data_IF_720892879366
#
_entry.id   IF_720892879366
#
_cell.length_a   1.000
_cell.length_b   1.000
_cell.length_c   1.000
_cell.angle_alpha   90.00
_cell.angle_beta   90.00
_cell.angle_gamma   90.00
#
_symmetry.space_group_name_H-M   'P 1'
#
loop_
_entity.id
_entity.type
_entity.pdbx_description
1 polymer ?
#
# COMPACT_ATOMS: atom_id res chain seq x y z
N UNK A 1 20.46 -6.35 -14.09
CA UNK A 1 21.15 -6.68 -15.66
C UNK A 1 19.80 -5.23 -16.35
N UNK A 2 20.55 -4.18 -16.79
CA UNK A 2 19.37 -3.01 -17.31
C UNK A 2 19.16 -3.49 -19.06
N UNK A 3 18.29 -3.14 -19.41
CA UNK A 3 18.15 -3.21 -20.44
C UNK A 3 17.17 -1.47 -21.40
N UNK A 4 18.57 -1.02 -21.67
CA UNK A 4 18.16 -0.01 -23.07
C UNK A 4 17.15 -0.52 -23.94
N UNK A 5 15.92 0.19 -24.29
CA UNK A 5 15.73 -0.20 -25.60
C UNK A 5 15.59 1.07 -26.97
N UNK A 6 16.45 1.06 -27.86
CA UNK A 6 16.40 1.83 -28.93
C UNK A 6 14.74 1.77 -29.73
N UNK A 7 14.54 2.33 -30.61
CA UNK A 7 13.10 2.76 -31.20
C UNK A 7 13.99 2.08 -32.74
N UNK A 8 12.62 1.72 -33.52
CA UNK A 8 12.69 1.81 -34.95
C UNK A 8 11.22 1.30 -34.91
N UNK A 9 10.67 2.17 -36.01
CA UNK A 9 9.44 2.00 -36.75
C UNK A 9 9.32 1.33 -38.03
N UNK A 10 8.29 0.50 -37.72
CA UNK A 10 6.94 0.25 -38.87
C UNK A 10 5.99 -0.62 -38.80
N UNK A 11 5.06 -0.25 -39.42
CA UNK A 11 3.59 -0.57 -39.30
C UNK A 11 3.16 -2.38 -39.57
N UNK A 12 2.41 -2.12 -39.18
CA UNK A 12 1.24 -3.22 -39.15
C UNK A 12 0.00 -3.53 -38.30
N UNK A 13 -1.24 -3.17 -38.47
CA UNK A 13 -2.13 -2.95 -37.55
C UNK A 13 -2.93 -4.38 -37.03
N UNK A 14 -2.58 -4.90 -36.01
CA UNK A 14 -3.35 -6.21 -35.97
C UNK A 14 -4.89 -6.11 -35.72
N UNK A 15 -5.49 -6.97 -36.76
CA UNK A 15 -6.62 -7.06 -37.23
C UNK A 15 -7.35 -8.25 -36.18
N UNK A 16 -8.84 -7.34 -35.55
CA UNK A 16 -9.64 -8.02 -34.41
C UNK A 16 -9.08 -9.41 -34.21
N UNK A 17 -8.83 -9.95 -33.17
CA UNK A 17 -8.73 -11.38 -32.41
C UNK A 17 -10.24 -11.64 -32.65
N UNK A 18 -10.43 -12.91 -32.58
CA UNK A 18 -11.68 -13.38 -32.16
C UNK A 18 -11.92 -13.72 -30.49
N UNK A 19 -12.66 -13.71 -29.88
CA UNK A 19 -13.24 -14.09 -28.40
C UNK A 19 -11.89 -15.15 -28.42
N UNK A 20 -11.65 -15.39 -27.06
CA UNK A 20 -11.31 -16.67 -26.71
C UNK A 20 -12.54 -17.90 -26.62
N UNK A 21 -12.83 -18.89 -27.04
CA UNK A 21 -13.87 -19.92 -26.62
C UNK A 21 -14.48 -19.75 -24.95
N UNK A 22 -15.70 -20.43 -24.84
CA UNK A 22 -15.92 -20.36 -22.86
C UNK A 22 -14.92 -21.49 -22.74
N UNK A 23 -14.61 -20.82 -21.72
CA UNK A 23 -13.70 -21.42 -21.00
C UNK A 23 -13.96 -22.48 -20.44
N UNK A 24 -14.08 -23.93 -21.03
CA UNK A 24 -14.78 -25.75 -20.30
C UNK A 24 -14.83 -25.78 -19.50
N UNK A 25 -14.12 -25.26 -18.43
CA UNK A 25 -13.73 -25.52 -16.89
C UNK A 25 -13.72 -24.57 -16.00
N UNK A 26 -14.77 -23.66 -16.40
CA UNK A 26 -14.21 -22.54 -14.94
C UNK A 26 -15.16 -22.16 -13.88
N UNK A 27 -14.62 -21.92 -12.51
CA UNK A 27 -15.26 -21.83 -11.64
C UNK A 27 -15.69 -20.22 -11.12
N UNK A 28 -17.07 -20.12 -10.89
CA UNK A 28 -17.03 -18.51 -10.72
C UNK A 28 -17.41 -18.39 -9.58
N UNK A 29 -17.04 -17.95 -8.96
CA UNK A 29 -16.91 -16.94 -7.63
C UNK A 29 -17.93 -15.80 -7.39
N UNK A 30 -19.13 -15.58 -7.02
CA UNK A 30 -20.07 -14.44 -6.76
C UNK A 30 -19.37 -13.80 -5.89
N UNK A 31 -18.95 -12.51 -5.85
CA UNK A 31 -18.54 -11.54 -4.67
C UNK A 31 -19.63 -10.84 -4.31
N UNK A 32 -19.74 -10.36 -3.22
CA UNK A 32 -20.82 -10.09 -2.42
C UNK A 32 -21.40 -8.41 -3.10
N UNK A 33 -22.15 -7.27 -2.94
CA UNK A 33 -22.45 -6.30 -3.06
C UNK A 33 -21.27 -5.16 -2.59
N UNK A 34 -21.23 -5.34 -1.11
CA UNK A 34 -20.33 -4.86 -0.15
C UNK A 34 -18.85 -5.75 0.34
N UNK A 35 -17.35 -5.43 -0.14
CA UNK A 35 -16.35 -6.15 0.09
C UNK A 35 -15.64 -5.83 1.21
N UNK A 36 -16.39 -5.83 2.55
CA UNK A 36 -15.48 -5.17 3.63
C UNK A 36 -15.10 -6.40 4.34
N UNK A 37 -14.23 -6.20 6.07
CA UNK A 37 -13.87 -7.30 6.41
C UNK A 37 -14.38 -8.67 6.69
N UNK A 38 -15.55 -8.68 7.10
CA UNK A 38 -16.15 -9.74 7.55
C UNK A 38 -16.92 -10.55 5.97
N UNK A 39 -17.54 -9.82 4.90
CA UNK A 39 -17.68 -10.23 4.03
C UNK A 39 -16.30 -10.83 2.99
N UNK A 40 -15.25 -10.17 2.89
CA UNK A 40 -13.47 -10.13 2.29
C UNK A 40 -13.70 -11.63 3.12
N UNK A 41 -13.27 -12.26 4.08
CA UNK A 41 -13.42 -13.36 4.82
C UNK A 41 -13.87 -14.67 4.28
N UNK A 42 -15.49 -14.19 4.17
CA UNK A 42 -16.33 -15.68 4.06
C UNK A 42 -15.87 -15.24 2.20
N UNK A 43 -15.84 -14.41 1.48
CA UNK A 43 -15.84 -14.60 -0.05
C UNK A 43 -14.21 -15.54 -0.39
N UNK A 44 -13.11 -15.11 0.36
CA UNK A 44 -11.94 -15.63 0.31
C UNK A 44 -12.19 -17.21 0.42
N UNK A 45 -12.63 -17.64 1.88
CA UNK A 45 -13.13 -18.73 2.13
C UNK A 45 -14.00 -19.63 0.67
N UNK A 46 -14.50 -18.89 0.26
CA UNK A 46 -15.92 -19.40 -0.84
C UNK A 46 -15.26 -19.69 -2.17
N UNK A 47 -13.89 -19.08 -2.45
CA UNK A 47 -13.54 -19.12 -3.56
C UNK A 47 -12.10 -19.81 -3.38
N UNK A 48 -11.47 -20.25 -2.28
CA UNK A 48 -10.68 -21.63 -1.75
C UNK A 48 -11.31 -22.74 -1.89
N UNK A 49 -12.89 -22.93 -1.24
CA UNK A 49 -13.62 -24.19 -1.57
C UNK A 49 -13.86 -23.99 -2.56
N UNK A 50 -13.97 -23.17 -3.88
CA UNK A 50 -14.58 -23.76 -5.34
C UNK A 50 -12.93 -24.51 -6.00
N UNK A 51 -11.94 -23.51 -5.75
CA UNK A 51 -10.21 -24.11 -6.02
C UNK A 51 -10.52 -25.94 -5.71
N UNK A 52 -10.53 -25.69 -4.59
CA UNK A 52 -10.80 -27.35 -4.15
C UNK A 52 -11.55 -28.13 -4.59
N UNK A 53 -12.88 -27.80 -4.94
CA UNK A 53 -13.63 -28.50 -5.91
C UNK A 53 -13.75 -29.24 -6.87
N UNK A 54 -12.87 -28.74 -7.64
CA UNK A 54 -12.62 -29.13 -8.69
C UNK A 54 -11.16 -29.27 -9.46
N UNK A 55 -10.75 -30.59 -9.70
CA UNK A 55 -9.62 -31.04 -10.16
C UNK A 55 -9.05 -29.84 -11.58
N UNK A 56 -8.22 -29.15 -10.17
CA UNK A 56 -7.41 -27.83 -11.53
C UNK A 56 -8.01 -27.24 -12.64
N UNK A 57 -8.83 -26.46 -12.16
CA UNK A 57 -9.09 -25.50 -13.03
C UNK A 57 -8.57 -24.54 -13.60
N UNK A 58 -8.28 -24.56 -15.34
CA UNK A 58 -7.55 -23.82 -16.03
C UNK A 58 -7.91 -22.15 -15.95
N UNK A 59 -9.26 -21.62 -15.14
CA UNK A 59 -9.20 -20.15 -15.10
C UNK A 59 -10.19 -20.55 -13.81
N UNK A 60 -10.40 -19.21 -13.00
CA UNK A 60 -10.71 -18.84 -12.01
C UNK A 60 -11.95 -17.54 -12.61
N UNK A 61 -13.18 -17.52 -12.28
CA UNK A 61 -13.94 -16.10 -12.45
C UNK A 61 -14.38 -15.23 -11.21
N UNK A 62 -13.89 -14.45 -10.85
CA UNK A 62 -14.57 -13.86 -9.71
C UNK A 62 -15.63 -12.39 -10.23
N UNK A 63 -16.61 -12.95 -10.16
CA UNK A 63 -17.85 -11.92 -10.39
C UNK A 63 -18.31 -10.93 -9.52
N UNK A 64 -17.89 -9.84 -9.77
CA UNK A 64 -17.74 -8.21 -8.93
C UNK A 64 -18.88 -7.63 -9.81
N UNK A 65 -19.65 -8.22 -10.66
CA UNK A 65 -21.12 -7.56 -11.25
C UNK A 65 -22.23 -6.42 -9.79
N UNK A 66 -22.20 -7.11 -8.60
CA UNK A 66 -23.09 -6.77 -7.80
C UNK A 66 -22.04 -6.23 -6.62
N UNK A 67 -20.86 -6.39 -7.05
CA UNK A 67 -19.88 -5.48 -6.11
C UNK A 67 -20.27 -3.68 -6.12
N UNK A 68 -20.69 -2.89 -5.44
CA UNK A 68 -20.71 -1.43 -5.14
C UNK A 68 -19.70 -0.89 -4.56
N UNK A 69 -18.87 -1.70 -3.38
CA UNK A 69 -18.04 -1.01 -2.29
C UNK A 69 -16.87 -1.63 -2.59
N UNK A 70 -15.60 -1.67 -2.06
CA UNK A 70 -14.15 -2.66 -1.71
C UNK A 70 -13.89 -1.51 -0.29
N UNK A 71 -13.54 -1.86 0.42
CA UNK A 71 -12.61 -1.80 1.35
C UNK A 71 -10.97 -2.21 1.18
N UNK A 72 -10.26 -1.98 1.77
CA UNK A 72 -8.60 -2.68 2.43
C UNK A 72 -8.70 -3.69 2.44
N UNK A 73 -9.29 -4.06 2.88
CA UNK A 73 -9.75 -5.68 3.00
C UNK A 73 -10.17 -6.41 1.76
N UNK A 74 -11.32 -6.50 1.48
CA UNK A 74 -11.87 -6.53 -0.05
C UNK A 74 -10.70 -6.54 -0.82
N UNK A 75 -9.66 -5.53 -1.80
CA UNK A 75 -8.57 -5.62 -2.20
C UNK A 75 -7.62 -6.37 -1.49
N UNK A 76 -7.69 -7.12 -0.49
CA UNK A 76 -6.78 -7.81 -0.06
C UNK A 76 -7.26 -9.59 -0.58
N UNK A 77 -7.89 -9.38 -0.33
CA UNK A 77 -9.02 -11.06 -0.75
C UNK A 77 -8.90 -10.77 -1.85
N UNK A 78 -8.80 -9.99 -2.88
CA UNK A 78 -8.63 -10.54 -4.78
C UNK A 78 -7.27 -10.20 -4.69
N UNK A 79 -6.47 -9.84 -3.98
CA UNK A 79 -4.81 -10.12 -4.11
C UNK A 79 -4.49 -11.51 -3.91
N UNK A 80 -5.09 -12.10 -2.30
CA UNK A 80 -4.58 -13.69 -1.64
C UNK A 80 -5.69 -14.47 -2.71
N UNK A 81 -6.39 -14.65 -3.39
CA UNK A 81 -7.22 -15.02 -4.94
C UNK A 81 -5.80 -14.99 -5.78
N UNK A 82 -5.87 -14.57 -6.07
CA UNK A 82 -4.73 -13.82 -7.53
C UNK A 82 -3.51 -14.49 -7.37
N UNK A 83 -2.44 -14.37 -5.97
CA UNK A 83 -1.30 -15.43 -5.53
C UNK A 83 -1.72 -16.76 -5.21
N UNK A 84 -2.75 -16.90 -5.20
CA UNK A 84 -3.29 -18.42 -4.63
C UNK A 84 -3.58 -19.04 -5.89
N UNK A 85 -4.31 -18.46 -7.31
CA UNK A 85 -3.94 -18.79 -8.13
C UNK A 85 -2.61 -19.07 -8.95
N UNK A 86 -2.26 -17.73 -9.09
CA UNK A 86 -0.85 -18.12 -9.61
C UNK A 86 0.04 -19.11 -9.09
N UNK A 87 0.37 -19.42 -7.77
CA UNK A 87 0.80 -20.51 -6.75
C UNK A 87 0.09 -21.59 -7.72
N UNK A 88 -1.07 -21.62 -7.98
CA UNK A 88 -1.08 -23.25 -8.83
C UNK A 88 -1.36 -23.72 -10.44
N UNK A 89 -0.81 -22.52 -10.80
CA UNK A 89 -1.06 -21.90 -12.70
C UNK A 89 -2.34 -22.09 -13.23
N UNK A 90 -3.22 -21.38 -12.34
CA UNK A 90 -4.52 -20.43 -12.54
C UNK A 90 -4.47 -19.79 -12.63
N UNK A 91 -5.58 -19.70 -14.37
CA UNK A 91 -5.61 -17.54 -14.37
C UNK A 91 -7.39 -17.43 -13.77
N UNK A 92 -7.03 -16.00 -13.42
CA UNK A 92 -7.98 -15.57 -12.35
C UNK A 92 -8.48 -14.91 -13.76
N UNK A 93 -9.64 -14.43 -13.76
CA UNK A 93 -10.20 -13.05 -14.21
C UNK A 93 -11.05 -12.18 -13.64
N UNK A 94 -11.58 -11.36 -13.77
CA UNK A 94 -12.25 -10.21 -13.14
C UNK A 94 -13.78 -10.03 -14.39
N UNK A 95 -15.03 -10.76 -13.87
CA UNK A 95 -15.85 -9.88 -14.31
C UNK A 95 -17.41 -8.97 -13.58
N UNK A 96 -17.66 -8.04 -14.54
CA UNK A 96 -18.58 -7.24 -13.85
C UNK A 96 -17.82 -6.48 -13.07
N UNK A 97 -16.92 -5.96 -13.30
CA UNK A 97 -16.23 -5.08 -12.11
C UNK A 97 -16.86 -3.39 -12.88
N UNK A 98 -18.25 -3.14 -11.35
CA UNK A 98 -18.42 -1.63 -11.43
C UNK A 98 -17.50 -0.77 -11.47
N UNK A 99 -17.67 0.51 -12.05
CA UNK A 99 -16.66 1.62 -12.16
C UNK A 99 -16.00 2.44 -10.75
N UNK A 100 -16.62 2.53 -9.69
CA UNK A 100 -16.21 2.14 -8.38
C UNK A 100 -14.72 1.95 -8.15
N UNK A 101 -15.57 0.31 -8.23
CA UNK A 101 -14.01 -0.83 -7.72
C UNK A 101 -13.20 -0.52 -8.80
N UNK A 102 -13.35 -0.51 -10.07
CA UNK A 102 -12.32 -0.18 -10.98
C UNK A 102 -11.45 0.77 -10.95
N UNK A 103 -12.08 2.09 -10.31
CA UNK A 103 -10.73 3.23 -10.14
C UNK A 103 -10.44 2.52 -8.22
N UNK A 104 -10.55 1.94 -7.83
CA UNK A 104 -9.80 1.47 -6.61
C UNK A 104 -8.67 0.25 -7.38
N UNK A 105 -8.86 -0.31 -8.34
CA UNK A 105 -8.18 -1.20 -8.78
C UNK A 105 -6.74 -0.51 -9.42
N UNK A 106 -7.84 0.80 -10.42
CA UNK A 106 -6.74 1.89 -10.85
C UNK A 106 -5.63 2.33 -9.93
N UNK A 107 -5.74 3.04 -8.54
CA UNK A 107 -5.70 3.69 -7.73
C UNK A 107 -4.40 2.92 -7.25
N UNK A 108 -4.46 1.51 -7.24
CA UNK A 108 -3.71 1.07 -6.85
C UNK A 108 -2.64 -0.03 -7.61
N UNK A 109 -2.50 0.57 -8.74
CA UNK A 109 -2.23 -0.10 -9.69
C UNK A 109 -2.69 -1.84 -9.80
N UNK A 110 -3.29 -2.27 -9.43
CA UNK A 110 -4.42 -3.76 -9.63
C UNK A 110 -4.55 -3.88 -10.61
N UNK A 111 -4.88 -2.98 -11.27
CA UNK A 111 -5.80 -2.92 -12.28
C UNK A 111 -4.67 -3.31 -13.73
N UNK A 112 -3.40 -3.67 -13.61
CA UNK A 112 -1.98 -3.81 -14.52
C UNK A 112 -1.91 -5.39 -14.21
N UNK A 113 -2.56 -5.87 -12.88
CA UNK A 113 -2.37 -7.71 -12.98
C UNK A 113 -3.50 -8.44 -12.73
N UNK A 114 -4.82 -7.65 -12.74
CA UNK A 114 -5.76 -8.58 -13.12
C UNK A 114 -6.27 -8.26 -14.54
N UNK A 115 -6.82 -9.60 -15.25
CA UNK A 115 -7.28 -10.19 -16.57
C UNK A 115 -8.66 -9.78 -16.63
N UNK A 116 -9.35 -8.62 -16.52
CA UNK A 116 -10.77 -8.60 -17.04
C UNK A 116 -11.68 -8.97 -17.95
N UNK A 117 -12.68 -9.27 -17.88
CA UNK A 117 -13.79 -9.90 -19.20
C UNK A 117 -14.22 -8.41 -18.99
N UNK A 118 -14.15 -8.20 -20.76
CA UNK A 118 -15.01 -7.41 -21.46
C UNK A 118 -16.63 -7.68 -21.63
N UNK A 119 -17.06 -7.14 -20.61
CA UNK A 119 -18.40 -6.96 -20.48
C UNK A 119 -18.59 -5.58 -21.65
N UNK A 120 -19.81 -5.98 -22.36
CA UNK A 120 -19.88 -4.55 -23.19
C UNK A 120 -20.33 -3.20 -22.49
N UNK A 121 -19.26 -2.47 -23.16
CA UNK A 121 -19.60 -0.94 -22.01
C UNK A 121 -20.64 -0.47 -21.63
N UNK A 122 -21.30 -0.42 -20.21
CA UNK A 122 -22.35 0.95 -20.01
C UNK A 122 -22.72 2.15 -20.56
N UNK A 123 -23.10 2.51 -20.95
CA UNK A 123 -23.43 4.18 -22.01
C UNK A 123 -22.47 5.23 -20.68
N UNK A 124 -21.81 5.98 -21.73
CA UNK A 124 -20.72 6.86 -21.05
C UNK A 124 -21.59 7.72 -20.20
N UNK A 125 -21.48 7.97 -18.42
CA UNK A 125 -22.00 8.99 -17.69
C UNK A 125 -21.50 10.18 -17.68
N UNK A 126 -22.58 11.20 -17.92
CA UNK A 126 -21.78 12.37 -18.25
C UNK A 126 -21.00 13.36 -17.06
N UNK A 127 -19.90 14.04 -17.53
CA UNK A 127 -18.84 14.73 -17.54
C UNK A 127 -19.04 15.17 -16.15
N UNK A 128 -18.59 14.51 -14.73
CA UNK A 128 -18.60 14.67 -13.72
C UNK A 128 -17.07 14.68 -12.95
N UNK A 129 -17.12 15.97 -12.25
CA UNK A 129 -15.67 16.51 -11.88
C UNK A 129 -14.96 15.91 -11.39
N UNK A 130 -13.22 16.04 -11.18
CA UNK A 130 -12.60 15.14 -10.47
C UNK A 130 -12.90 14.94 -9.07
N UNK A 131 -13.59 15.94 -8.31
CA UNK A 131 -14.09 15.93 -6.86
C UNK A 131 -15.26 14.82 -6.37
N UNK A 132 -16.05 14.73 -7.48
CA UNK A 132 -17.30 13.86 -7.58
C UNK A 132 -16.39 12.40 -7.49
N UNK A 133 -15.19 12.39 -8.09
CA UNK A 133 -14.40 10.92 -8.12
C UNK A 133 -13.95 10.24 -6.33
N UNK A 134 -13.52 11.04 -6.02
CA UNK A 134 -13.04 10.93 -4.82
C UNK A 134 -14.28 10.83 -3.44
N UNK A 135 -15.31 11.44 -3.55
CA UNK A 135 -16.59 10.89 -2.57
C UNK A 135 -17.61 10.30 -2.98
N UNK A 136 -17.16 9.20 -3.86
CA UNK A 136 -17.60 7.95 -4.41
C UNK A 136 -16.81 6.81 -3.63
N UNK A 137 -15.96 6.82 -3.18
CA UNK A 137 -15.21 5.96 -2.29
C UNK A 137 -15.59 6.01 -1.18
N UNK A 138 -16.20 5.95 -0.76
CA UNK A 138 -16.70 5.60 0.86
C UNK A 138 -15.41 4.98 1.69
N UNK A 139 -14.90 6.18 2.32
CA UNK A 139 -13.63 5.71 2.75
C UNK A 139 -13.19 6.13 4.40
N UNK A 140 -12.59 5.97 5.09
CA UNK A 140 -12.14 6.26 6.55
C UNK A 140 -12.13 7.86 6.50
N UNK A 141 -12.97 8.41 7.65
CA UNK A 141 -13.31 10.13 7.74
C UNK A 141 -12.12 10.61 7.77
N UNK A 142 -10.70 10.17 8.10
CA UNK A 142 -9.64 10.69 7.95
C UNK A 142 -9.30 11.29 6.71
N UNK A 143 -9.33 10.04 5.71
CA UNK A 143 -8.73 9.86 4.29
C UNK A 143 -9.47 11.22 3.53
N UNK A 144 -10.76 11.95 3.89
CA UNK A 144 -11.60 12.73 3.05
C UNK A 144 -11.92 14.31 4.24
N UNK A 145 -11.44 14.10 5.17
CA UNK A 145 -11.18 15.36 6.37
C UNK A 145 -10.39 16.31 6.11
N UNK A 146 -11.54 17.48 5.31
CA UNK A 146 -10.73 18.54 4.56
C UNK A 146 -9.72 19.18 6.19
N UNK A 147 -10.30 19.29 7.32
CA UNK A 147 -9.39 19.87 8.66
C UNK A 147 -8.13 18.52 8.96
N UNK A 148 -8.06 17.96 8.61
CA UNK A 148 -7.33 16.73 8.83
C UNK A 148 -6.21 17.48 7.57
N UNK A 149 -6.35 17.24 6.92
CA UNK A 149 -5.68 17.90 5.08
C UNK A 149 -4.86 19.13 5.64
N UNK A 150 -5.44 20.45 5.93
CA UNK A 150 -5.11 21.37 6.57
C UNK A 150 -4.40 21.26 7.58
N UNK A 151 -4.25 20.61 8.17
CA UNK A 151 -3.42 20.48 9.54
C UNK A 151 -1.87 19.32 8.98
N UNK A 152 -2.29 18.52 8.18
CA UNK A 152 -1.22 17.98 7.45
C UNK A 152 -0.41 19.01 6.37
N UNK A 153 -0.87 19.93 5.90
CA UNK A 153 -0.49 20.57 5.51
C UNK A 153 0.79 22.02 5.81
N UNK A 154 -0.15 22.13 7.23
CA UNK A 154 0.61 23.39 8.03
C UNK A 154 2.23 22.86 8.69
N UNK A 155 1.80 21.81 9.25
CA UNK A 155 2.92 21.13 9.93
C UNK A 155 3.91 20.43 8.95
N UNK A 156 4.30 20.16 7.52
CA UNK A 156 4.50 19.68 6.77
C UNK A 156 5.27 20.79 6.40
N UNK A 157 4.64 22.05 6.00
CA UNK A 157 5.33 23.54 5.59
C UNK A 157 6.46 23.83 6.81
N UNK A 158 5.89 23.86 7.68
CA UNK A 158 6.84 23.40 9.17
C UNK A 158 8.28 23.04 9.09
N UNK A 159 7.61 21.21 9.23
CA UNK A 159 8.64 20.24 8.82
C UNK A 159 9.66 20.64 8.17
N UNK A 160 9.02 21.08 6.58
CA UNK A 160 10.00 21.14 5.76
C UNK A 160 10.97 22.56 5.64
N UNK A 161 10.43 23.52 6.61
CA UNK A 161 11.30 24.99 6.67
C UNK A 161 12.40 24.32 7.61
N UNK A 162 12.10 23.58 8.66
CA UNK A 162 13.38 22.62 9.67
C UNK A 162 14.15 21.60 9.02
N UNK A 163 13.09 20.87 7.83
CA UNK A 163 14.73 19.97 7.02
C UNK A 163 15.65 20.96 6.08
N UNK A 164 14.92 21.85 6.37
CA UNK A 164 15.70 23.04 4.56
C UNK A 164 17.24 23.29 6.07
N UNK A 165 16.93 23.89 6.73
CA UNK A 165 17.82 24.35 7.49
C UNK A 165 19.12 23.60 8.38
N UNK A 166 18.24 22.25 8.62
CA UNK A 166 19.17 20.90 8.78
C UNK A 166 19.64 19.87 8.07
N UNK A 167 19.31 20.19 7.05
CA UNK A 167 19.72 19.19 5.29
C UNK A 167 21.23 19.59 5.36
N UNK A 168 21.56 21.08 5.25
CA UNK A 168 22.82 21.22 5.16
C UNK A 168 23.69 20.73 5.91
N UNK A 169 24.40 20.59 7.55
CA UNK A 169 25.12 19.98 8.30
C UNK A 169 24.94 18.47 7.92
N UNK A 170 23.16 18.29 7.58
CA UNK A 170 23.52 16.70 7.84
C UNK A 170 23.80 16.17 6.64
N UNK A 171 23.70 16.67 5.22
CA UNK A 171 24.45 16.17 4.48
C UNK A 171 25.72 16.43 4.39
N UNK A 172 26.54 17.38 4.94
CA UNK A 172 28.05 17.41 5.23
C UNK A 172 28.60 16.06 5.76
N UNK A 173 27.94 15.45 7.14
CA UNK A 173 28.20 14.88 7.61
C UNK A 173 28.13 13.24 7.27
N UNK A 174 26.52 12.92 5.95
CA UNK A 174 26.71 12.04 5.44
C UNK A 174 27.95 11.90 4.37
N UNK A 175 28.22 13.27 3.69
CA UNK A 175 28.91 12.86 3.02
C UNK A 175 30.62 12.82 3.08
N UNK A 176 30.88 13.20 4.33
CA UNK A 176 32.21 13.47 5.34
C UNK A 176 32.50 12.16 5.50
N UNK A 177 31.54 11.02 5.75
CA UNK A 177 31.47 9.80 6.26
C UNK A 177 31.79 8.57 5.53
N UNK A 178 31.32 8.62 3.76
CA UNK A 178 31.76 7.38 3.01
C UNK A 178 31.40 8.33 1.51
N UNK A 179 31.28 9.58 1.01
CA UNK A 179 30.68 10.23 0.00
C UNK A 179 29.39 9.92 -0.82
N UNK A 180 28.91 8.84 -0.36
CA UNK A 180 27.30 8.55 -0.85
C UNK A 180 26.30 9.24 -0.97
N UNK A 181 25.32 8.72 -1.56
CA UNK A 181 23.90 9.50 -2.25
C UNK A 181 23.42 9.90 -0.36
N UNK A 182 22.90 11.10 -0.55
CA UNK A 182 22.35 12.44 0.29
C UNK A 182 21.46 11.44 0.88
N UNK A 183 20.41 11.54 0.16
CA UNK A 183 18.59 10.73 0.25
C UNK A 183 18.58 9.05 -0.12
N UNK A 184 17.87 8.76 0.66
CA UNK A 184 17.67 7.01 0.56
C UNK A 184 15.72 7.48 0.24
N UNK A 185 15.67 6.58 -0.80
CA UNK A 185 13.88 6.34 -0.79
C UNK A 185 13.84 4.79 -0.97
N UNK A 186 12.39 4.50 -0.51
CA UNK A 186 12.31 3.16 -0.56
C UNK A 186 10.33 3.01 -0.86
N UNK A 187 10.26 1.79 -1.67
CA UNK A 187 8.54 1.64 -1.98
C UNK A 187 8.10 1.28 -0.85
N UNK A 188 6.75 2.09 -0.18
CA UNK A 188 5.79 1.79 0.86
C UNK A 188 4.61 1.96 0.22
N UNK A 189 3.32 1.31 0.80
CA UNK A 189 1.87 1.38 0.54
C UNK A 189 1.68 2.54 1.70
N UNK A 190 0.35 3.30 0.98
CA UNK A 190 -0.17 4.21 1.52
C UNK A 190 -1.90 3.51 1.48
N UNK A 191 -2.79 4.34 1.69
CA UNK A 191 -4.12 4.31 1.54
C UNK A 191 -4.57 3.20 0.55
N UNK A 192 -5.43 2.45 0.92
CA UNK A 192 -5.81 0.99 0.52
C UNK A 192 -5.00 0.56 -0.73
N UNK A 193 -3.25 0.47 0.22
CA UNK A 193 -2.09 -0.60 -0.40
C UNK A 193 -1.34 0.48 -1.60
N UNK A 194 -1.94 1.89 -2.19
CA UNK A 194 -1.28 2.72 -2.88
C UNK A 194 0.02 3.09 -2.86
N UNK A 195 1.24 2.24 -3.95
CA UNK A 195 2.68 2.74 -3.93
C UNK A 195 2.68 4.21 -4.01
N UNK A 196 4.08 4.03 -2.90
CA UNK A 196 4.29 5.59 -3.21
C UNK A 196 6.17 5.16 -2.75
N UNK A 197 6.83 6.53 -2.77
CA UNK A 197 8.65 6.45 -2.12
C UNK A 197 8.77 7.30 -0.96
N UNK A 198 8.83 6.85 0.22
CA UNK A 198 9.05 6.90 1.58
C UNK A 198 10.34 7.64 1.15
N UNK A 199 10.65 8.95 1.38
CA UNK A 199 11.84 10.02 1.15
C UNK A 199 12.92 10.04 3.00
N UNK A 200 14.03 9.41 3.11
CA UNK A 200 14.75 9.54 3.94
C UNK A 200 16.08 10.53 4.05
N UNK A 201 16.97 11.13 4.93
CA UNK A 201 17.88 11.16 4.65
C UNK A 201 18.40 9.24 5.04
N UNK A 202 19.86 9.36 4.20
CA UNK A 202 20.48 8.05 4.12
C UNK A 202 21.10 7.96 5.47
N UNK A 203 20.77 6.21 6.34
CA UNK A 203 21.23 6.42 7.78
C UNK A 203 22.34 5.03 7.68
N UNK A 204 22.37 4.62 6.77
CA UNK A 204 22.26 3.12 6.22
C UNK A 204 23.87 3.04 5.12
N UNK A 205 24.39 2.05 5.42
CA UNK A 205 26.11 1.66 4.53
C UNK A 205 25.20 1.78 2.52
N UNK A 206 25.92 2.27 1.34
CA UNK A 206 25.42 1.90 0.15
C UNK A 206 24.52 0.89 -0.30
N UNK A 207 24.91 0.02 0.49
CA UNK A 207 24.87 -2.17 0.09
C UNK A 207 23.84 -2.49 1.05
N UNK A 208 23.43 -1.57 1.89
CA UNK A 208 22.56 -2.33 3.18
C UNK A 208 21.47 -3.28 2.77
N UNK A 209 20.52 -2.79 1.60
CA UNK A 209 19.98 -3.82 1.19
C UNK A 209 20.19 -4.99 1.04
N UNK A 210 21.20 -4.94 -0.12
CA UNK A 210 21.89 -6.50 -0.09
C UNK A 210 22.16 -7.10 0.93
N UNK A 211 22.46 -6.89 1.98
CA UNK A 211 23.21 -7.29 3.18
C UNK A 211 21.61 -7.77 4.13
N UNK A 212 20.71 -7.07 4.35
CA UNK A 212 19.12 -6.97 5.11
C UNK A 212 19.27 -8.83 5.12
N UNK A 213 19.09 -9.73 4.30
CA UNK A 213 19.21 -11.10 4.25
C UNK A 213 20.26 -11.68 5.35
N UNK A 214 21.14 -10.64 6.05
CA UNK A 214 22.45 -11.68 6.52
C UNK A 214 22.55 -11.04 7.95
N UNK A 215 21.33 -10.39 7.93
CA UNK A 215 20.99 -9.57 9.67
C UNK A 215 19.75 -9.90 9.76
N UNK A 216 20.02 -10.74 11.49
CA UNK A 216 18.75 -11.65 12.14
C UNK A 216 17.62 -10.70 12.15
N UNK A 217 16.86 -11.18 12.12
CA UNK A 217 14.96 -10.07 12.59
C UNK A 217 14.86 -11.14 14.05
N UNK A 218 14.57 -9.48 15.03
CA UNK A 218 14.48 -10.02 16.23
C UNK A 218 13.23 -10.13 16.74
N UNK A 219 12.38 -9.92 15.80
CA UNK A 219 10.87 -9.82 15.65
C UNK A 219 10.41 -10.98 15.39
N UNK A 220 9.09 -11.12 15.24
CA UNK A 220 8.35 -12.64 14.68
C UNK A 220 7.59 -11.51 13.97
N UNK A 221 6.68 -12.47 12.75
CA UNK A 221 5.89 -11.74 11.62
C UNK A 221 6.71 -10.65 10.15
N UNK A 222 5.57 -10.15 9.53
CA UNK A 222 6.25 -9.38 8.96
C UNK A 222 6.84 -8.37 8.96
N UNK A 223 7.48 -7.90 10.27
CA UNK A 223 8.21 -6.49 10.53
C UNK A 223 9.30 -6.74 10.51
N UNK A 224 10.32 -6.16 10.40
CA UNK A 224 12.04 -6.42 10.43
C UNK A 224 12.16 -5.32 11.48
N UNK A 225 12.86 -5.70 12.34
CA UNK A 225 13.61 -5.05 13.56
C UNK A 225 14.94 -5.54 14.20
N UNK A 226 15.68 -4.96 14.00
CA UNK A 226 17.54 -5.27 14.68
C UNK A 226 17.82 -4.11 15.40
N UNK A 227 18.05 -4.43 16.70
CA UNK A 227 18.62 -3.25 17.77
C UNK A 227 19.83 -3.20 17.44
N UNK A 228 20.64 -3.73 17.24
CA UNK A 228 22.19 -3.76 16.49
C UNK A 228 22.45 -3.72 15.37
N UNK A 229 21.78 -2.78 14.33
CA UNK A 229 21.67 -3.91 12.69
C UNK A 229 23.03 -3.28 12.29
N UNK A 230 23.84 -3.70 11.87
CA UNK A 230 24.91 -3.69 11.55
C UNK A 230 25.36 -2.72 10.26
N UNK A 231 24.37 -2.31 9.36
CA UNK A 231 24.19 -1.72 8.01
C UNK A 231 24.15 -0.43 8.54
N UNK A 232 23.90 0.26 9.87
CA UNK A 232 23.83 1.67 10.03
C UNK A 232 24.74 2.27 10.36
N UNK A 233 25.29 3.57 9.48
CA UNK A 233 26.70 3.85 9.29
C UNK A 233 26.92 5.01 11.43
N UNK A 234 27.98 5.49 11.44
CA UNK A 234 28.02 6.32 12.80
C UNK A 234 26.80 7.72 12.51
N UNK A 235 26.78 8.11 11.66
CA UNK A 235 26.16 9.19 11.16
C UNK A 235 24.46 9.21 11.47
N UNK A 236 24.77 7.97 10.57
CA UNK A 236 23.12 7.42 10.66
C UNK A 236 22.85 6.88 12.23
N UNK A 237 23.32 6.23 12.93
CA UNK A 237 23.17 6.01 14.56
C UNK A 237 22.56 7.42 14.72
N UNK A 238 23.07 8.56 14.70
CA UNK A 238 22.81 9.61 15.03
C UNK A 238 21.44 10.19 14.79
N UNK A 239 21.16 9.93 13.62
CA UNK A 239 19.87 10.32 12.70
C UNK A 239 19.13 10.18 13.11
N UNK A 240 19.01 8.30 13.36
CA UNK A 240 17.72 6.96 14.17
C UNK A 240 17.54 7.65 15.52
N UNK A 241 18.30 8.01 16.38
CA UNK A 241 17.82 8.04 17.67
C UNK A 241 17.37 9.21 17.65
N UNK A 242 17.89 10.54 16.86
CA UNK A 242 17.17 12.22 17.05
C UNK A 242 15.66 11.98 15.85
N UNK A 243 15.37 10.90 15.40
CA UNK A 243 14.63 10.48 13.69
C UNK A 243 14.71 11.87 13.15
N UNK A 244 16.07 12.54 12.95
CA UNK A 244 16.36 13.52 11.87
C UNK A 244 15.85 12.72 10.59
N UNK A 245 16.96 11.18 10.36
CA UNK A 245 16.34 10.64 9.09
C UNK A 245 15.33 10.84 8.10
N UNK A 246 14.01 11.04 9.26
CA UNK A 246 12.75 10.90 8.94
C UNK A 246 12.10 12.05 8.17
N UNK A 247 12.87 13.52 8.51
CA UNK A 247 12.68 14.86 8.46
C UNK A 247 12.35 14.57 6.29
N UNK A 248 12.80 14.39 5.51
CA UNK A 248 12.52 14.03 4.46
C UNK A 248 11.04 13.88 3.81
N UNK A 249 10.24 13.07 4.65
CA UNK A 249 9.09 12.74 4.83
C UNK A 249 7.62 13.52 4.97
N UNK A 250 7.84 14.88 5.42
CA UNK A 250 7.41 15.78 5.28
C UNK A 250 6.97 16.36 4.03
N UNK A 251 7.98 15.94 2.37
CA UNK A 251 7.50 16.07 1.39
C UNK A 251 6.57 14.86 1.20
N UNK A 252 6.40 13.83 1.74
CA UNK A 252 5.42 12.68 1.07
C UNK A 252 4.03 13.51 1.81
N UNK A 253 4.18 13.98 2.95
CA UNK A 253 2.99 14.46 4.03
C UNK A 253 2.63 15.51 2.99
N UNK A 254 3.06 16.75 2.43
CA UNK A 254 2.74 17.93 1.47
C UNK A 254 2.41 17.62 0.09
N UNK A 255 2.45 15.78 -0.42
CA UNK A 255 1.91 15.73 -1.93
C UNK A 255 0.58 14.81 -1.26
N UNK A 256 0.61 14.12 -0.12
CA UNK A 256 -0.89 13.27 0.24
C UNK A 256 -0.80 12.18 0.32
N UNK A 257 0.86 11.83 0.08
CA UNK A 257 0.90 10.14 0.26
C UNK A 257 0.88 9.91 1.34
N UNK A 258 1.35 10.82 2.56
CA UNK A 258 1.32 10.37 4.24
C UNK A 258 0.19 11.59 4.90
N UNK A 259 0.24 11.28 5.91
CA UNK A 259 0.01 12.38 7.25
C UNK A 259 0.79 12.30 7.65
N UNK A 260 0.50 13.51 8.92
CA UNK A 260 1.35 13.63 10.11
C UNK A 260 0.98 12.51 11.29
N UNK A 261 -0.22 11.84 11.08
CA UNK A 261 -0.62 11.09 11.87
C UNK A 261 -1.55 10.27 11.29
N UNK A 262 -1.15 8.86 11.84
CA UNK A 262 -1.75 7.89 10.85
C UNK A 262 -1.49 6.61 11.07
N UNK A 263 -1.16 5.66 10.23
CA UNK A 263 -1.04 4.02 10.96
C UNK A 263 0.69 4.31 9.90
N UNK A 264 1.78 2.83 9.90
CA UNK A 264 3.03 2.99 9.82
C UNK A 264 2.46 2.20 8.69
N UNK A 265 3.71 3.16 7.72
CA UNK A 265 3.49 2.70 6.12
C UNK A 265 4.38 1.10 6.21
N UNK A 266 3.46 0.17 5.69
CA UNK A 266 3.89 -1.22 5.36
C UNK A 266 5.19 -1.14 4.18
N UNK A 267 5.90 -2.11 4.12
CA UNK A 267 6.41 -2.16 2.81
C UNK A 267 5.66 -3.13 1.60
N UNK A 268 5.91 -3.53 0.18
CA UNK A 268 4.87 -4.60 -0.50
C UNK A 268 5.36 -5.52 0.23
N UNK A 269 6.47 -6.28 0.76
CA UNK A 269 6.86 -7.16 1.22
C UNK A 269 6.13 -8.04 2.38
N UNK A 270 5.82 -6.52 3.16
CA UNK A 270 4.80 -7.10 4.42
C UNK A 270 3.31 -7.20 4.01
N UNK A 271 2.99 -6.51 3.35
CA UNK A 271 1.53 -6.89 3.01
C UNK A 271 1.61 -7.98 2.02
N UNK A 272 2.24 -8.27 1.52
CA UNK A 272 2.52 -9.39 0.78
C UNK A 272 2.08 -10.71 1.59
N UNK A 273 2.45 -11.08 3.47
CA UNK A 273 2.12 -11.65 3.88
C UNK A 273 0.92 -11.28 4.78
N UNK A 274 0.36 -10.13 4.30
CA UNK A 274 -0.65 -10.08 5.11
C UNK A 274 -2.15 -11.06 4.75
N UNK A 275 -2.64 -11.71 5.85
CA UNK A 275 -4.11 -11.99 6.18
C UNK A 275 -5.37 -11.14 5.21
N UNK A 276 -6.65 -11.22 5.46
CA UNK A 276 -7.75 -10.21 5.11
C UNK A 276 -8.31 -9.21 6.16
N UNK A 277 -7.69 -9.98 7.62
CA UNK A 277 -8.37 -8.91 8.33
C UNK A 277 -7.21 -7.48 8.56
N UNK A 278 -5.63 -7.99 8.25
CA UNK A 278 -4.65 -7.34 8.61
C UNK A 278 -4.44 -6.06 7.53
N UNK A 279 -5.39 -6.42 6.24
CA UNK A 279 -5.27 -5.07 5.40
C UNK A 279 -5.87 -3.75 5.91
N UNK A 280 -7.12 -4.16 6.34
CA UNK A 280 -8.05 -3.26 7.28
C UNK A 280 -6.90 -2.07 7.81
N UNK A 281 -5.71 -2.24 7.94
CA UNK A 281 -4.76 -1.15 8.49
C UNK A 281 -4.63 0.07 7.80
N UNK A 282 -4.65 -0.42 6.34
CA UNK A 282 -4.63 -0.06 5.00
C UNK A 282 -6.06 1.14 4.51
N UNK A 283 -7.12 1.22 5.60
CA UNK A 283 -8.07 2.05 5.45
C UNK A 283 -7.73 3.49 5.33
N UNK A 284 -6.58 3.71 6.23
CA UNK A 284 -6.52 5.23 6.19
C UNK A 284 -5.00 5.50 5.89
N UNK A 285 -4.47 6.81 5.61
CA UNK A 285 -3.11 6.85 5.02
C UNK A 285 -1.85 6.74 6.11
N UNK A 286 -1.02 6.54 5.69
CA UNK A 286 0.01 6.29 6.60
C UNK A 286 0.11 7.47 7.40
N UNK A 287 0.88 7.24 8.26
CA UNK A 287 1.80 8.45 9.32
C UNK A 287 2.85 8.84 9.25
N UNK A 288 3.48 9.81 9.70
CA UNK A 288 5.16 10.55 10.00
C UNK A 288 5.05 9.41 11.48
N UNK A 289 3.99 10.12 12.47
CA UNK A 289 3.31 9.80 13.28
C UNK A 289 2.29 8.50 13.61
N UNK A 290 1.50 7.87 14.56
CA UNK A 290 1.19 7.27 15.13
C UNK A 290 0.70 6.67 16.21
N UNK A 291 -0.31 6.00 16.49
CA UNK A 291 -1.05 5.15 18.14
C UNK A 291 0.45 4.27 18.73
N UNK A 292 1.01 3.41 17.57
CA UNK A 292 1.85 2.31 17.28
C UNK A 292 3.66 3.28 17.90
N UNK A 293 3.70 4.37 17.22
CA UNK A 293 5.04 5.26 17.71
C UNK A 293 4.97 5.62 18.88
N UNK A 294 3.67 6.20 19.50
CA UNK A 294 3.55 6.69 20.55
C UNK A 294 3.41 6.11 21.53
N UNK A 295 2.91 5.04 21.64
CA UNK A 295 2.34 4.12 22.78
C UNK A 295 2.99 2.92 22.89
N UNK A 296 3.45 2.05 21.53
CA UNK A 296 4.32 0.79 21.39
C UNK A 296 5.60 1.05 21.45
N UNK A 297 6.26 1.48 21.15
CA UNK A 297 7.70 1.90 21.05
C UNK A 297 9.01 0.80 20.71
N UNK A 298 9.26 0.29 22.31
CA UNK A 298 10.35 -0.89 21.26
C UNK A 298 9.13 -1.90 22.25
N UNK A 299 8.65 -1.46 22.99
CA UNK A 299 8.36 -2.65 24.22
C UNK A 299 7.58 -3.59 23.10
N UNK A 300 6.70 -3.68 22.09
CA UNK A 300 6.00 -4.77 21.37
C UNK A 300 6.51 -5.56 20.26
N UNK A 301 6.51 -6.64 20.01
CA UNK A 301 7.10 -7.41 19.94
C UNK A 301 6.34 -8.61 18.74
N UNK A 302 4.86 -8.35 18.95
CA UNK A 302 3.81 -9.12 17.80
C UNK A 302 3.15 -7.55 17.13
N UNK A 303 3.36 -8.79 15.72
CA UNK A 303 2.63 -7.87 15.10
C UNK A 303 1.54 -7.79 15.13
N UNK A 304 0.80 -8.51 15.80
CA UNK A 304 -0.98 -8.37 15.80
C UNK A 304 -1.34 -7.21 17.07
N UNK A 305 -0.23 -6.84 17.53
CA UNK A 305 -0.13 -5.58 18.93
C UNK A 305 -0.46 -4.17 17.79
N UNK A 306 1.10 -3.86 16.60
CA UNK A 306 0.76 -3.19 16.16
C UNK A 306 -0.72 -3.20 15.16
N UNK A 307 -1.29 -4.40 14.42
CA UNK A 307 -2.67 -3.93 13.89
C UNK A 307 -3.69 -3.73 14.88
N UNK A 308 -3.37 -4.34 16.30
CA UNK A 308 -4.92 -3.56 17.33
C UNK A 308 -4.50 -2.32 17.43
N UNK A 309 -3.23 -1.25 17.49
CA UNK A 309 -2.81 -0.37 18.08
C UNK A 309 -3.81 0.45 15.98
N UNK A 310 -3.22 -0.04 15.33
CA UNK A 310 -3.52 0.89 14.15
C UNK A 310 -4.99 0.91 13.79
N UNK A 311 -5.48 -0.22 14.71
CA UNK A 311 -6.92 -0.18 14.62
C UNK A 311 -7.75 0.76 15.45
N UNK A 312 -7.15 0.60 16.74
CA UNK A 312 -7.56 1.58 17.41
C UNK A 312 -7.57 2.76 17.11
N UNK A 313 -6.24 3.47 16.77
CA UNK A 313 -6.63 4.88 15.87
C UNK A 313 -7.60 5.34 15.16
N UNK A 314 -7.79 4.25 14.00
CA UNK A 314 -8.96 4.47 13.23
C UNK A 314 -10.35 4.68 14.23
N UNK A 315 -10.79 3.73 14.99
CA UNK A 315 -11.77 3.75 15.77
C UNK A 315 -12.21 4.97 16.28
N UNK A 316 -11.05 5.38 17.02
CA UNK A 316 -11.16 6.87 17.79
C UNK A 316 -10.83 7.88 16.97
N UNK A 317 -10.67 8.03 15.80
CA UNK A 317 -10.15 8.51 15.19
C UNK A 317 -10.68 10.32 15.43
N UNK A 318 -10.11 11.11 15.80
CA UNK A 318 -10.83 12.79 15.41
C UNK A 318 -9.43 13.39 15.44
N UNK A 319 -9.90 14.71 14.79
CA UNK A 319 -9.00 15.75 14.97
C UNK A 319 -7.99 16.52 16.22
N UNK A 320 -8.71 16.10 17.27
CA UNK A 320 -8.07 16.29 18.08
C UNK A 320 -7.45 14.94 18.96
N UNK A 321 -7.89 14.10 18.60
CA UNK A 321 -6.87 12.58 18.59
C UNK A 321 -5.50 13.01 18.24
N UNK A 322 -5.82 13.36 16.84
CA UNK A 322 -4.26 13.80 16.50
C UNK A 322 -3.90 14.57 16.94
N UNK A 323 -3.91 15.54 17.03
CA UNK A 323 -3.31 16.94 17.77
C UNK A 323 -2.69 16.27 19.83
N UNK A 324 -3.66 15.46 19.80
CA UNK A 324 -2.77 14.55 21.11
C UNK A 324 -1.81 13.58 21.30
N UNK A 325 -1.74 12.89 19.53
CA UNK A 325 -0.60 11.77 19.36
C UNK A 325 0.68 12.48 18.87
N UNK A 326 0.47 14.04 18.32
CA UNK A 326 1.43 15.18 18.10
C UNK A 326 2.32 15.59 19.13
N UNK A 327 1.83 15.58 20.29
CA UNK A 327 2.11 16.84 21.67
C UNK A 327 2.57 15.22 22.26
#
# INVERSE_FOLDING_TARGET
MAFTVTPDQDSESPLTQPLPEPLHSSCVVNAPATLTVVEAIQFEQRFKACIQSQPMPEAVVIDLSQTTFIDSSGLGALVICYRTCQQQGISLILRGVQEQVRMVLALTDLDQIFTFEVDQAPDPLPDSKPEVRLTALTTHPSVVSRGKRALDILGALVGLAITAILAIPITLAIKLEDGGPVFFKQVRCSWMGKRFYIWKFRSMVINAEALKDQVENQVEGPLFKNENDPRITRVGRFLRRTSLDELPQFWNVLRGEMSLVGTRPPTPDEIEQYNVPEWQRLDVKPGMTGEWQVNGRSSVKKFEDVIRMDLNYQKNWSLLYDIQLIL
#
